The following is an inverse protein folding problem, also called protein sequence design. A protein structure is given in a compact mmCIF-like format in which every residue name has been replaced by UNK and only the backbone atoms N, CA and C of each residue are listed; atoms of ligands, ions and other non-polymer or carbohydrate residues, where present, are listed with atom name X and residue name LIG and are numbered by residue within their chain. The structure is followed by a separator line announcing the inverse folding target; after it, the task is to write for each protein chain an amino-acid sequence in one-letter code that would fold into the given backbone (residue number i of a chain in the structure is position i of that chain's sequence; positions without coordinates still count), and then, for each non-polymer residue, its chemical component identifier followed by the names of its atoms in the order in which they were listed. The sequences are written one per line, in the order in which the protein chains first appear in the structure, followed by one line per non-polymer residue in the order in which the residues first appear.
data_IF_018429910788
#
_entry.id   IF_018429910788
#
_cell.length_a   1.000
_cell.length_b   1.000
_cell.length_c   1.000
_cell.angle_alpha   90.00
_cell.angle_beta   90.00
_cell.angle_gamma   90.00
#
_symmetry.space_group_name_H-M   'P 1'
#
loop_
_entity.id
_entity.type
_entity.pdbx_description
1 polymer ?
#
# COMPACT_ATOMS: atom_id res chain seq x y z
N UNK A 1 23.09 0.95 -40.55
CA UNK A 1 24.67 0.71 -40.53
C UNK A 1 25.15 1.68 -41.70
N UNK A 2 24.84 3.08 -41.26
CA UNK A 2 25.48 4.02 -41.91
C UNK A 2 27.36 3.97 -41.36
N UNK A 3 27.91 4.64 -42.30
CA UNK A 3 29.01 5.32 -42.31
C UNK A 3 30.00 3.80 -41.51
N UNK A 4 29.80 2.59 -41.43
CA UNK A 4 30.84 1.58 -40.85
C UNK A 4 31.57 1.16 -42.29
N UNK A 5 32.97 1.03 -42.30
CA UNK A 5 34.00 0.35 -43.39
C UNK A 5 33.79 -1.24 -42.34
N UNK A 6 34.25 -2.66 -43.17
CA UNK A 6 34.23 -3.62 -42.31
C UNK A 6 34.98 -3.83 -43.76
N UNK A 7 36.16 -4.67 -42.66
CA UNK A 7 37.46 -4.83 -43.68
C UNK A 7 37.12 -6.78 -42.85
N UNK A 8 36.48 -7.01 -44.37
CA UNK A 8 36.54 -8.90 -44.16
C UNK A 8 37.33 -9.62 -43.36
N UNK A 9 37.51 -10.29 -42.23
CA UNK A 9 38.39 -11.37 -41.79
C UNK A 9 38.55 -12.60 -41.89
N UNK A 10 37.25 -13.28 -42.76
CA UNK A 10 36.98 -14.70 -43.10
C UNK A 10 35.64 -15.05 -43.13
N UNK A 11 35.53 -16.19 -43.34
CA UNK A 11 33.87 -16.88 -43.50
C UNK A 11 33.75 -18.27 -42.83
N UNK A 12 32.97 -18.39 -42.47
CA UNK A 12 32.66 -20.21 -41.91
C UNK A 12 31.35 -20.59 -42.24
N UNK A 13 31.46 -21.33 -43.43
CA UNK A 13 30.06 -22.25 -44.11
C UNK A 13 29.64 -23.02 -42.88
N UNK A 14 28.57 -22.88 -42.64
CA UNK A 14 27.26 -23.59 -41.85
C UNK A 14 26.45 -24.76 -42.73
N UNK A 15 27.12 -25.80 -42.63
CA UNK A 15 26.05 -27.16 -43.13
C UNK A 15 25.89 -28.06 -42.27
N UNK A 16 26.32 -28.52 -40.81
CA UNK A 16 26.19 -29.22 -39.58
C UNK A 16 25.81 -28.97 -38.69
N UNK A 17 25.14 -29.68 -38.17
CA UNK A 17 24.68 -28.78 -36.57
C UNK A 17 25.89 -28.69 -35.94
N UNK A 18 27.23 -29.27 -35.83
CA UNK A 18 28.61 -29.28 -35.34
C UNK A 18 29.45 -27.90 -35.59
N UNK A 19 28.59 -27.42 -36.77
CA UNK A 19 29.52 -26.05 -37.09
C UNK A 19 29.06 -24.99 -36.24
N UNK A 20 27.74 -25.07 -35.70
CA UNK A 20 27.01 -24.16 -34.53
C UNK A 20 28.19 -23.95 -33.67
N UNK A 21 28.83 -24.88 -32.80
CA UNK A 21 30.08 -24.99 -31.97
C UNK A 21 31.19 -24.66 -32.59
N UNK A 22 31.58 -25.04 -33.49
CA UNK A 22 32.76 -24.41 -34.97
C UNK A 22 32.92 -22.59 -34.89
N UNK A 23 31.70 -22.26 -34.95
CA UNK A 23 31.45 -20.94 -35.30
C UNK A 23 31.58 -19.88 -33.93
N UNK A 24 30.43 -20.41 -32.85
CA UNK A 24 30.90 -20.21 -31.88
C UNK A 24 32.09 -20.28 -31.22
N UNK A 25 33.09 -21.29 -30.91
CA UNK A 25 34.54 -21.10 -30.69
C UNK A 25 35.67 -20.21 -31.48
N UNK A 26 35.48 -20.14 -32.65
CA UNK A 26 35.96 -19.08 -33.20
C UNK A 26 35.80 -17.70 -33.39
N UNK A 27 34.42 -17.30 -32.97
CA UNK A 27 34.16 -16.13 -32.39
C UNK A 27 34.60 -15.66 -31.17
N UNK A 28 34.53 -16.66 -30.35
CA UNK A 28 34.57 -16.15 -28.92
C UNK A 28 36.09 -16.12 -29.11
N UNK A 29 37.45 -16.41 -29.74
CA UNK A 29 38.52 -16.53 -29.60
C UNK A 29 38.76 -15.31 -30.16
N UNK A 30 38.07 -14.90 -31.52
CA UNK A 30 38.02 -13.31 -31.78
C UNK A 30 37.73 -12.17 -31.34
N UNK A 31 37.32 -12.23 -30.74
CA UNK A 31 36.51 -11.32 -29.40
C UNK A 31 37.52 -11.64 -28.53
N UNK A 32 38.39 -12.49 -27.82
CA UNK A 32 39.32 -12.26 -26.71
C UNK A 32 40.06 -11.63 -27.90
N UNK A 33 40.86 -12.20 -28.43
CA UNK A 33 42.07 -11.58 -28.85
C UNK A 33 41.47 -9.75 -29.34
N UNK A 34 40.13 -9.65 -29.70
CA UNK A 34 40.14 -8.19 -30.07
C UNK A 34 40.40 -7.49 -28.55
N UNK A 35 40.17 -7.99 -27.43
CA UNK A 35 40.20 -7.51 -26.18
C UNK A 35 38.77 -7.07 -25.28
N UNK A 36 37.89 -8.01 -25.87
CA UNK A 36 36.30 -7.85 -25.41
C UNK A 36 36.62 -8.86 -23.98
N UNK A 37 35.92 -7.73 -22.83
CA UNK A 37 35.55 -8.39 -21.86
C UNK A 37 34.89 -9.96 -21.62
N UNK A 38 35.17 -10.52 -20.69
CA UNK A 38 34.56 -11.92 -20.51
C UNK A 38 32.61 -12.00 -20.71
N UNK A 39 32.17 -10.96 -19.77
CA UNK A 39 30.63 -10.72 -20.32
C UNK A 39 30.64 -10.45 -21.49
N UNK A 40 31.03 -9.73 -22.28
CA UNK A 40 31.06 -9.05 -23.49
C UNK A 40 31.19 -10.24 -24.34
N UNK A 41 32.28 -10.87 -24.62
CA UNK A 41 32.69 -12.27 -25.32
C UNK A 41 31.20 -13.08 -25.03
N UNK A 42 30.41 -13.46 -24.03
CA UNK A 42 29.15 -14.37 -23.91
C UNK A 42 28.55 -13.63 -24.71
N UNK A 43 28.01 -12.24 -24.79
CA UNK A 43 27.11 -11.71 -25.59
C UNK A 43 27.56 -11.63 -26.92
N UNK A 44 28.30 -11.71 -27.42
CA UNK A 44 28.75 -12.30 -28.66
C UNK A 44 28.45 -13.25 -29.05
N UNK A 45 28.90 -14.33 -28.53
CA UNK A 45 28.80 -15.95 -28.73
C UNK A 45 27.29 -16.22 -28.69
N UNK A 46 27.09 -15.27 -27.75
CA UNK A 46 25.18 -16.70 -27.71
C UNK A 46 24.44 -15.62 -28.68
N UNK A 47 24.67 -14.55 -29.12
CA UNK A 47 23.97 -13.89 -30.54
C UNK A 47 24.55 -14.52 -31.95
N UNK A 48 25.66 -15.05 -31.69
CA UNK A 48 26.87 -15.90 -33.02
C UNK A 48 25.76 -16.89 -32.89
N UNK A 49 25.76 -17.95 -31.86
CA UNK A 49 25.08 -19.30 -32.10
C UNK A 49 23.49 -19.00 -32.26
N UNK A 50 22.91 -18.15 -31.87
CA UNK A 50 21.52 -18.14 -32.51
C UNK A 50 21.71 -17.62 -34.11
N UNK A 51 22.46 -16.74 -34.07
CA UNK A 51 22.25 -16.29 -35.58
C UNK A 51 22.79 -18.09 -36.38
N UNK A 52 23.56 -18.81 -36.12
CA UNK A 52 24.22 -20.41 -36.93
C UNK A 52 23.14 -21.00 -37.04
N UNK A 53 22.10 -20.96 -35.40
CA UNK A 53 21.10 -22.36 -35.40
C UNK A 53 20.19 -21.44 -36.59
N UNK A 54 19.82 -20.17 -36.76
CA UNK A 54 18.66 -19.86 -37.46
C UNK A 54 18.90 -20.85 -39.08
N UNK A 55 20.13 -20.17 -39.44
CA UNK A 55 20.98 -20.42 -40.99
C UNK A 55 20.39 -22.25 -40.96
N UNK A 56 20.93 -22.84 -40.19
CA UNK A 56 21.15 -24.76 -39.91
C UNK A 56 19.22 -24.74 -40.02
N UNK A 57 18.65 -24.03 -39.16
CA UNK A 57 17.51 -24.66 -39.35
C UNK A 57 16.28 -24.64 -40.27
N UNK A 58 16.73 -23.10 -40.53
CA UNK A 58 15.75 -22.65 -41.49
C UNK A 58 16.09 -22.84 -43.15
N UNK A 59 17.43 -22.98 -43.34
CA UNK A 59 18.02 -22.72 -44.62
C UNK A 59 18.68 -23.78 -45.03
N UNK A 60 18.98 -24.79 -44.03
CA UNK A 60 20.14 -25.88 -44.27
C UNK A 60 21.83 -25.77 -44.27
N UNK A 61 21.92 -24.33 -45.32
CA UNK A 61 23.33 -24.01 -45.77
C UNK A 61 23.33 -22.56 -45.22
N UNK A 62 24.68 -22.06 -45.07
CA UNK A 62 24.98 -20.45 -44.98
C UNK A 62 25.95 -20.11 -45.22
N UNK A 63 26.46 -19.21 -44.64
CA UNK A 63 28.04 -18.53 -44.00
C UNK A 63 27.52 -17.69 -42.98
N UNK A 64 28.53 -17.28 -41.96
CA UNK A 64 28.99 -16.25 -40.99
C UNK A 64 30.18 -15.73 -41.75
N UNK A 65 30.14 -14.49 -41.55
CA UNK A 65 31.16 -13.37 -42.28
C UNK A 65 31.59 -12.66 -41.38
N UNK A 66 33.15 -12.61 -40.57
CA UNK A 66 33.33 -12.33 -39.65
C UNK A 66 34.14 -10.80 -40.21
N UNK A 67 34.10 -9.71 -39.32
CA UNK A 67 34.62 -8.88 -40.29
C UNK A 67 35.29 -7.62 -38.99
N UNK A 68 36.36 -6.88 -39.02
CA UNK A 68 36.52 -5.93 -37.99
C UNK A 68 35.79 -4.29 -38.51
N UNK A 69 35.19 -3.70 -37.87
CA UNK A 69 33.85 -3.16 -38.16
C UNK A 69 34.74 -1.64 -37.43
N UNK A 70 35.16 -0.49 -38.16
CA UNK A 70 35.21 0.50 -38.18
C UNK A 70 34.36 1.85 -38.39
N UNK A 71 34.07 2.82 -37.29
CA UNK A 71 33.24 4.11 -37.30
C UNK A 71 33.97 5.12 -37.29
N UNK A 72 34.38 5.85 -38.50
CA UNK A 72 35.09 7.34 -37.90
C UNK A 72 36.86 7.02 -37.74
N UNK A 73 37.20 7.67 -36.85
CA UNK A 73 38.46 7.72 -36.09
C UNK A 73 38.75 6.94 -34.85
N UNK A 74 37.65 6.85 -34.43
CA UNK A 74 37.38 6.69 -32.71
C UNK A 74 36.78 5.13 -32.62
N UNK A 75 36.07 4.67 -33.04
CA UNK A 75 35.37 3.26 -32.99
C UNK A 75 35.86 2.37 -33.47
N UNK A 76 36.06 1.00 -33.28
CA UNK A 76 36.25 -0.57 -33.77
C UNK A 76 35.84 -1.28 -33.06
N UNK A 77 35.00 -2.74 -33.96
CA UNK A 77 34.88 -3.47 -32.86
C UNK A 77 33.92 -4.64 -34.06
N UNK A 78 33.31 -5.82 -33.74
CA UNK A 78 33.43 -7.07 -34.31
C UNK A 78 31.90 -6.52 -34.84
N UNK A 79 32.11 -7.03 -36.52
CA UNK A 79 31.10 -7.14 -37.28
C UNK A 79 31.05 -8.52 -37.46
N UNK A 80 29.53 -9.31 -37.14
CA UNK A 80 29.00 -10.92 -37.68
C UNK A 80 27.67 -10.50 -38.66
N UNK A 81 28.34 -11.38 -39.63
CA UNK A 81 27.10 -11.27 -40.97
C UNK A 81 26.54 -12.27 -40.72
N UNK A 82 25.51 -13.13 -40.64
CA UNK A 82 25.09 -14.27 -41.43
C UNK A 82 24.13 -14.33 -42.61
N UNK A 83 24.76 -14.85 -43.21
CA UNK A 83 23.79 -14.98 -44.82
C UNK A 83 23.23 -16.61 -45.08
N UNK A 84 21.96 -16.27 -45.14
CA UNK A 84 21.39 -17.97 -45.85
C UNK A 84 21.16 -17.58 -47.52
N UNK A 85 20.89 -18.75 -47.88
CA UNK A 85 19.94 -18.67 -49.03
C UNK A 85 18.82 -19.59 -48.77
N UNK A 86 18.03 -19.56 -47.47
CA UNK A 86 17.03 -19.87 -47.27
C UNK A 86 15.12 -19.31 -47.73
N UNK A 87 14.45 -20.01 -47.15
CA UNK A 87 13.14 -19.59 -47.91
C UNK A 87 12.92 -17.90 -47.29
N UNK A 88 13.83 -16.79 -46.89
CA UNK A 88 13.40 -15.48 -46.62
C UNK A 88 12.31 -15.42 -45.25
N UNK A 89 11.77 -14.26 -44.98
CA UNK A 89 11.14 -13.94 -44.37
C UNK A 89 9.68 -13.04 -44.82
N UNK A 90 8.66 -12.74 -44.87
CA UNK A 90 7.52 -12.11 -45.00
C UNK A 90 7.82 -10.76 -44.76
N UNK A 91 7.33 -9.38 -45.34
CA UNK A 91 7.32 -8.66 -45.01
C UNK A 91 6.58 -8.16 -43.52
N UNK A 92 5.63 -8.79 -43.56
CA UNK A 92 4.67 -8.15 -42.25
C UNK A 92 5.68 -8.83 -41.06
N UNK A 93 6.20 -10.47 -41.54
CA UNK A 93 6.90 -10.55 -39.77
C UNK A 93 8.19 -10.02 -40.20
N UNK A 94 8.64 -9.29 -41.03
CA UNK A 94 9.75 -8.64 -40.84
C UNK A 94 9.56 -7.46 -40.23
N UNK A 95 8.78 -6.73 -40.24
CA UNK A 95 8.24 -5.81 -39.97
C UNK A 95 8.42 -5.91 -38.19
N UNK A 96 7.52 -7.16 -37.78
CA UNK A 96 7.19 -7.41 -36.35
C UNK A 96 8.80 -7.56 -35.33
N UNK A 97 9.66 -8.10 -36.31
CA UNK A 97 11.22 -8.20 -35.92
C UNK A 97 11.98 -7.12 -35.92
N UNK A 98 11.94 -6.44 -36.64
CA UNK A 98 12.20 -5.05 -36.52
C UNK A 98 11.49 -4.13 -35.63
N UNK A 99 9.98 -4.10 -34.91
CA UNK A 99 9.86 -3.92 -34.07
C UNK A 99 10.04 -4.12 -32.50
N UNK A 100 10.14 -5.44 -32.37
CA UNK A 100 10.49 -6.30 -30.92
C UNK A 100 9.50 -7.19 -30.78
N UNK A 101 8.03 -7.04 -31.65
CA UNK A 101 7.22 -7.33 -31.12
C UNK A 101 7.00 -9.22 -31.41
N UNK A 102 7.49 -9.68 -32.13
CA UNK A 102 7.51 -10.84 -32.88
C UNK A 102 7.77 -12.04 -31.63
N UNK A 103 6.88 -12.94 -30.97
CA UNK A 103 7.33 -13.98 -30.47
C UNK A 103 8.11 -15.42 -31.00
N UNK A 104 8.91 -15.89 -30.90
CA UNK A 104 9.32 -17.34 -31.20
C UNK A 104 8.62 -18.70 -30.81
N UNK A 105 8.00 -19.48 -31.65
CA UNK A 105 7.06 -20.35 -30.86
C UNK A 105 8.03 -22.04 -30.60
N UNK A 106 9.52 -21.84 -31.12
CA UNK A 106 10.54 -22.96 -30.95
C UNK A 106 11.58 -22.20 -30.80
N UNK A 107 12.18 -22.79 -29.64
CA UNK A 107 13.81 -22.27 -28.60
C UNK A 107 13.87 -21.76 -27.59
N UNK A 108 14.72 -21.54 -27.18
CA UNK A 108 15.11 -20.87 -26.04
C UNK A 108 14.51 -19.66 -25.58
N UNK A 109 14.04 -18.56 -26.34
CA UNK A 109 13.19 -17.66 -26.64
C UNK A 109 14.67 -16.26 -26.15
N UNK A 110 15.39 -16.66 -27.32
CA UNK A 110 16.72 -15.29 -27.34
C UNK A 110 16.63 -14.75 -28.90
N UNK A 111 16.53 -15.66 -29.65
CA UNK A 111 16.10 -15.48 -31.25
C UNK A 111 16.79 -13.95 -32.10
N UNK A 112 15.70 -13.69 -33.03
CA UNK A 112 16.48 -12.55 -33.93
C UNK A 112 16.10 -11.18 -32.77
N UNK A 113 15.45 -11.11 -32.01
CA UNK A 113 15.65 -10.47 -30.89
C UNK A 113 16.44 -10.56 -29.58
N UNK A 114 16.44 -11.52 -29.26
CA UNK A 114 17.66 -11.50 -28.62
C UNK A 114 18.92 -10.75 -29.08
N UNK A 115 19.00 -11.70 -30.05
CA UNK A 115 20.47 -11.26 -30.97
C UNK A 115 20.66 -9.15 -30.76
N UNK A 116 19.22 -8.95 -30.98
CA UNK A 116 19.29 -7.40 -31.66
C UNK A 116 19.83 -7.22 -30.01
N UNK A 117 19.22 -7.44 -28.79
CA UNK A 117 19.25 -7.09 -27.39
C UNK A 117 20.55 -7.15 -26.86
N UNK A 118 21.30 -7.95 -27.26
CA UNK A 118 22.90 -8.29 -26.81
C UNK A 118 23.92 -7.90 -27.64
N UNK A 119 23.61 -6.94 -29.00
CA UNK A 119 24.57 -6.38 -29.97
C UNK A 119 24.49 -5.05 -29.79
N UNK A 120 24.92 -4.34 -30.04
CA UNK A 120 25.13 -2.84 -30.30
C UNK A 120 24.39 -1.87 -31.48
N UNK A 121 24.29 -2.74 -32.56
CA UNK A 121 24.06 -2.50 -33.91
C UNK A 121 23.39 -3.81 -34.38
N UNK A 122 21.94 -3.80 -35.21
CA UNK A 122 21.32 -4.61 -35.70
C UNK A 122 20.73 -4.55 -36.85
N UNK A 123 20.81 -5.17 -38.36
CA UNK A 123 20.53 -4.93 -39.43
C UNK A 123 19.83 -6.28 -40.17
N UNK A 124 18.61 -6.14 -40.53
CA UNK A 124 18.32 -7.85 -41.20
C UNK A 124 17.48 -6.95 -42.48
N UNK A 125 17.64 -8.16 -43.56
CA UNK A 125 17.64 -7.76 -44.91
C UNK A 125 17.07 -9.20 -45.16
N UNK A 126 15.60 -9.63 -45.72
CA UNK A 126 15.15 -10.48 -46.19
C UNK A 126 14.20 -10.27 -47.14
N UNK A 127 13.93 -11.23 -47.88
CA UNK A 127 13.09 -11.51 -48.87
C UNK A 127 12.38 -12.55 -49.10
N UNK A 128 11.25 -12.97 -49.27
CA UNK A 128 10.69 -14.28 -49.72
C UNK A 128 11.57 -15.19 -51.11
N UNK A 129 12.07 -16.08 -51.04
CA UNK A 129 13.00 -16.94 -51.95
C UNK A 129 13.79 -16.43 -52.69
N UNK A 130 14.59 -15.57 -51.42
CA UNK A 130 15.85 -14.75 -51.25
C UNK A 130 16.80 -14.99 -50.18
N UNK A 131 16.51 -15.63 -49.42
CA UNK A 131 17.24 -15.87 -48.04
C UNK A 131 17.47 -14.34 -46.88
N UNK A 132 18.17 -14.61 -46.47
CA UNK A 132 18.20 -13.96 -45.08
C UNK A 132 19.62 -13.51 -44.34
N UNK A 133 19.69 -12.10 -45.07
CA UNK A 133 21.14 -11.40 -44.41
C UNK A 133 20.58 -11.04 -43.14
N UNK A 134 21.62 -11.16 -42.03
CA UNK A 134 21.39 -10.53 -41.24
C UNK A 134 22.82 -9.91 -40.40
N UNK A 135 23.00 -8.94 -40.13
CA UNK A 135 24.59 -7.88 -39.88
C UNK A 135 24.08 -7.09 -38.44
N UNK A 136 25.01 -8.18 -37.58
CA UNK A 136 25.53 -7.20 -36.12
C UNK A 136 26.35 -6.43 -36.01
N UNK A 137 26.65 -5.72 -34.93
CA UNK A 137 28.06 -4.94 -34.70
C UNK A 137 28.03 -5.03 -32.81
N UNK A 138 28.94 -5.46 -32.81
CA UNK A 138 29.53 -5.37 -30.90
C UNK A 138 30.79 -4.19 -30.88
N UNK A 139 30.70 -3.15 -30.29
CA UNK A 139 31.57 -2.13 -30.47
C UNK A 139 33.17 -2.64 -29.03
N UNK A 140 34.13 -1.53 -29.34
CA UNK A 140 34.93 -2.30 -28.35
C UNK A 140 34.85 -0.69 -26.90
N UNK A 141 34.67 -0.92 -26.35
CA UNK A 141 35.20 0.77 -24.98
C UNK A 141 36.62 1.63 -26.25
N UNK A 142 36.70 2.76 -26.17
CA UNK A 142 37.63 3.11 -26.70
C UNK A 142 39.04 3.22 -26.68
N UNK A 143 39.64 2.34 -25.68
CA UNK A 143 40.88 2.10 -25.28
C UNK A 143 41.88 0.65 -26.33
N UNK A 144 40.89 0.04 -26.39
CA UNK A 144 40.57 -1.68 -26.75
C UNK A 144 40.63 -0.86 -28.20
N UNK A 145 39.21 -0.51 -28.19
CA UNK A 145 39.25 -0.10 -30.15
C UNK A 145 40.32 0.96 -30.68
N UNK A 146 41.31 1.34 -30.25
CA UNK A 146 42.93 2.29 -30.65
C UNK A 146 43.23 1.16 -30.98
N UNK A 147 43.53 0.04 -29.93
CA UNK A 147 44.76 -1.31 -30.15
C UNK A 147 44.13 -2.23 -31.44
N UNK A 148 43.25 -1.91 -31.41
CA UNK A 148 42.69 -3.22 -32.57
C UNK A 148 42.24 -2.71 -33.98
N UNK A 149 42.89 -1.28 -34.31
CA UNK A 149 42.23 -0.40 -35.34
C UNK A 149 43.42 -0.56 -36.27
N UNK A 150 43.35 -0.95 -37.77
CA UNK A 150 44.32 -1.29 -38.68
C UNK A 150 44.89 -2.70 -38.39
N UNK A 151 44.64 -3.53 -37.22
CA UNK A 151 45.29 -4.75 -37.30
C UNK A 151 44.50 -5.79 -38.50
N UNK A 152 43.45 -5.57 -39.11
CA UNK A 152 43.07 -6.58 -39.83
C UNK A 152 43.73 -7.56 -40.90
N UNK A 153 44.78 -7.29 -40.96
CA UNK A 153 45.73 -8.76 -41.63
C UNK A 153 46.09 -9.78 -40.53
N UNK A 154 46.34 -8.99 -38.93
CA UNK A 154 46.52 -9.71 -38.77
C UNK A 154 45.80 -10.49 -37.65
N UNK A 155 44.07 -10.29 -37.30
CA UNK A 155 43.14 -10.72 -37.22
C UNK A 155 42.50 -11.63 -38.35
N UNK A 156 42.82 -11.25 -39.45
CA UNK A 156 42.88 -11.94 -40.78
C UNK A 156 43.24 -13.95 -40.70
N UNK A 157 45.01 -13.56 -40.51
CA UNK A 157 45.88 -14.63 -40.23
C UNK A 157 44.82 -15.83 -38.89
N UNK A 158 44.69 -14.80 -37.76
CA UNK A 158 44.12 -15.41 -36.61
C UNK A 158 43.06 -16.43 -36.88
N UNK A 159 42.27 -15.80 -37.82
CA UNK A 159 40.49 -16.16 -38.37
C UNK A 159 41.28 -17.85 -38.94
N UNK A 160 41.92 -17.55 -39.79
CA UNK A 160 42.50 -18.41 -41.14
C UNK A 160 43.33 -19.48 -40.29
N UNK A 161 44.26 -19.60 -39.44
CA UNK A 161 44.26 -20.69 -38.79
C UNK A 161 43.83 -21.84 -37.79
N UNK A 162 43.86 -22.74 -38.96
CA UNK A 162 42.75 -24.06 -38.36
C UNK A 162 43.42 -24.79 -37.28
N UNK A 163 43.20 -24.36 -36.21
CA UNK A 163 43.80 -25.12 -34.82
C UNK A 163 42.25 -25.96 -34.25
N UNK A 164 41.89 -27.30 -35.11
CA UNK A 164 40.80 -28.52 -34.58
C UNK A 164 41.06 -28.41 -33.12
N UNK A 165 40.91 -27.25 -32.46
CA UNK A 165 40.37 -27.28 -30.68
C UNK A 165 39.07 -28.19 -30.61
N UNK A 166 39.46 -29.55 -30.47
CA UNK A 166 37.74 -30.26 -31.01
C UNK A 166 36.84 -30.43 -29.96
N UNK A 167 35.60 -30.85 -30.90
CA UNK A 167 34.26 -30.80 -30.00
C UNK A 167 34.74 -31.21 -28.35
N UNK A 168 35.40 -32.12 -28.00
CA UNK A 168 35.87 -32.45 -26.51
C UNK A 168 36.13 -31.56 -25.64
N UNK A 169 37.10 -30.86 -25.80
CA UNK A 169 37.43 -29.45 -24.68
C UNK A 169 36.27 -28.24 -25.01
N UNK A 170 35.52 -28.33 -25.63
CA UNK A 170 33.99 -27.55 -25.63
C UNK A 170 33.31 -28.72 -24.46
N UNK A 171 32.69 -29.48 -24.90
CA UNK A 171 31.95 -30.63 -24.04
C UNK A 171 32.63 -30.42 -22.68
N UNK A 172 33.61 -30.91 -22.49
CA UNK A 172 34.37 -30.48 -21.22
C UNK A 172 34.03 -29.33 -20.30
N UNK A 173 34.08 -28.08 -21.20
CA UNK A 173 33.87 -27.11 -20.28
C UNK A 173 32.15 -26.83 -20.13
N UNK A 174 31.40 -27.28 -20.64
CA UNK A 174 30.05 -26.95 -20.72
C UNK A 174 29.64 -27.94 -19.36
N UNK A 175 30.54 -29.18 -19.62
CA UNK A 175 30.02 -30.17 -18.56
C UNK A 175 31.10 -29.41 -17.16
N UNK A 176 31.70 -28.71 -17.43
CA UNK A 176 32.17 -28.18 -15.59
C UNK A 176 31.30 -27.07 -15.34
N UNK A 177 30.73 -25.98 -16.45
CA UNK A 177 29.98 -25.05 -16.37
C UNK A 177 28.76 -25.40 -15.65
N UNK A 178 28.30 -26.70 -16.29
CA UNK A 178 26.96 -27.32 -15.74
C UNK A 178 27.09 -27.94 -13.90
N UNK A 179 28.56 -28.03 -13.85
CA UNK A 179 28.68 -29.03 -12.80
C UNK A 179 28.59 -27.50 -11.29
N UNK A 180 28.93 -26.47 -11.83
CA UNK A 180 28.92 -25.51 -11.11
C UNK A 180 27.61 -24.99 -11.23
N UNK A 181 26.62 -24.94 -11.88
CA UNK A 181 25.23 -24.18 -12.20
C UNK A 181 24.54 -24.91 -11.33
N UNK A 182 24.83 -26.51 -11.33
CA UNK A 182 24.20 -27.37 -10.21
C UNK A 182 24.43 -27.27 -8.70
N UNK A 183 25.64 -27.16 -8.27
CA UNK A 183 26.41 -26.93 -6.98
C UNK A 183 25.37 -25.36 -6.61
N UNK A 184 25.74 -24.49 -7.53
CA UNK A 184 24.68 -23.33 -7.13
C UNK A 184 23.72 -23.65 -6.85
N UNK A 185 22.94 -24.26 -7.44
CA UNK A 185 20.92 -24.41 -7.36
C UNK A 185 21.11 -25.45 -6.20
N UNK A 186 22.04 -26.04 -5.92
CA UNK A 186 22.24 -27.04 -4.46
C UNK A 186 22.29 -26.30 -3.07
N UNK A 187 22.84 -25.18 -3.49
CA UNK A 187 23.07 -24.64 -2.35
C UNK A 187 21.73 -23.28 -2.05
N UNK A 188 21.28 -22.91 -3.25
CA UNK A 188 19.78 -22.19 -3.10
C UNK A 188 18.92 -22.51 -2.88
N UNK A 189 18.74 -24.26 -2.91
CA UNK A 189 17.51 -25.34 -2.73
C UNK A 189 17.89 -25.25 -0.97
N UNK A 190 19.19 -25.59 -0.63
CA UNK A 190 18.92 -25.59 0.77
C UNK A 190 19.00 -24.37 1.78
N UNK A 191 19.03 -23.33 1.57
CA UNK A 191 18.72 -21.79 1.84
C UNK A 191 17.63 -21.41 1.64
N UNK A 192 16.42 -22.07 0.63
CA UNK A 192 15.21 -21.65 0.49
C UNK A 192 14.36 -22.78 0.99
N UNK A 193 14.87 -23.99 1.83
CA UNK A 193 14.50 -24.96 2.61
C UNK A 193 14.37 -24.33 4.12
N UNK A 194 15.40 -24.06 4.39
CA UNK A 194 16.03 -23.39 5.59
C UNK A 194 14.89 -22.58 5.76
N UNK A 195 15.06 -21.66 4.91
CA UNK A 195 13.89 -19.84 5.09
C UNK A 195 12.48 -20.76 5.21
N UNK A 196 11.99 -21.80 4.82
CA UNK A 196 10.83 -21.75 4.47
C UNK A 196 10.32 -22.36 5.80
N UNK A 197 10.94 -23.47 6.39
CA UNK A 197 10.82 -24.20 7.65
C UNK A 197 11.02 -23.18 8.75
N UNK A 198 11.72 -21.26 8.91
CA UNK A 198 11.80 -20.53 9.41
C UNK A 198 10.83 -19.84 9.30
N UNK A 199 10.04 -19.56 8.13
CA UNK A 199 8.50 -18.78 7.66
C UNK A 199 7.44 -19.55 8.43
N UNK A 200 7.71 -21.11 8.23
CA UNK A 200 6.80 -21.66 9.38
C UNK A 200 6.15 -21.84 10.54
N UNK A 201 7.90 -22.07 11.04
CA UNK A 201 7.60 -21.90 12.50
C UNK A 201 7.37 -20.48 13.05
N UNK A 202 7.89 -19.10 12.37
CA UNK A 202 7.17 -18.17 12.11
C UNK A 202 6.03 -17.85 12.29
N UNK A 203 5.28 -18.20 11.46
CA UNK A 203 3.84 -18.52 11.18
C UNK A 203 2.70 -19.05 12.12
N UNK A 204 3.25 -20.26 13.01
CA UNK A 204 2.82 -21.04 13.97
C UNK A 204 2.94 -20.21 15.22
N UNK A 205 3.73 -19.54 15.41
CA UNK A 205 4.14 -18.56 16.69
C UNK A 205 3.52 -17.57 16.55
N UNK A 206 2.83 -17.00 15.42
CA UNK A 206 1.85 -15.82 15.01
C UNK A 206 0.93 -16.32 15.60
N UNK A 207 0.01 -17.26 14.28
CA UNK A 207 -1.00 -18.10 14.73
C UNK A 207 -0.99 -18.18 16.14
N UNK A 208 -0.56 -18.82 16.61
CA UNK A 208 -0.61 -18.94 18.40
C UNK A 208 -0.91 -17.78 19.57
N UNK A 209 -0.46 -16.60 19.17
CA UNK A 209 -0.04 -15.33 19.48
C UNK A 209 -1.25 -14.83 19.30
N UNK A 210 -1.95 -15.01 17.68
CA UNK A 210 -3.24 -14.25 17.31
C UNK A 210 -4.56 -14.99 18.31
N UNK A 211 -4.85 -16.54 18.36
CA UNK A 211 -5.47 -17.33 19.14
C UNK A 211 -5.60 -16.95 20.66
N UNK A 212 -4.43 -16.51 20.95
CA UNK A 212 -4.66 -16.53 22.35
C UNK A 212 -4.83 -14.74 22.65
N UNK A 213 -4.36 -13.67 21.74
CA UNK A 213 -4.91 -12.46 21.65
C UNK A 213 -6.58 -12.08 21.67
N UNK A 214 -6.90 -13.30 20.96
CA UNK A 214 -8.71 -13.28 20.96
C UNK A 214 -9.44 -14.07 21.67
N UNK A 215 -8.75 -14.87 22.70
CA UNK A 215 -9.26 -15.48 23.91
C UNK A 215 -9.27 -14.45 25.05
N UNK A 216 -8.36 -13.81 25.14
CA UNK A 216 -8.21 -12.68 26.39
C UNK A 216 -8.84 -11.76 25.81
N UNK A 217 -9.08 -10.59 24.62
CA UNK A 217 -9.93 -10.37 24.33
C UNK A 217 -11.62 -10.80 24.92
N UNK A 218 -12.18 -11.96 24.16
CA UNK A 218 -13.05 -12.43 24.58
C UNK A 218 -13.56 -12.52 26.14
N UNK A 219 -12.67 -12.95 26.22
CA UNK A 219 -12.44 -12.79 27.97
C UNK A 219 -12.98 -11.58 28.80
N UNK A 220 -12.05 -10.13 27.89
CA UNK A 220 -12.38 -9.30 28.71
C UNK A 220 -13.50 -8.64 28.82
N UNK A 221 -14.21 -8.85 27.21
CA UNK A 221 -15.02 -8.60 27.30
C UNK A 221 -16.51 -9.57 27.95
N UNK A 222 -16.43 -10.38 27.95
CA UNK A 222 -17.42 -11.68 29.00
C UNK A 222 -17.60 -10.58 30.33
N UNK A 223 -15.89 -10.68 30.78
CA UNK A 223 -15.91 -10.06 32.16
C UNK A 223 -16.31 -8.48 32.05
N UNK A 224 -16.47 -7.60 31.43
CA UNK A 224 -17.45 -6.40 31.45
C UNK A 224 -18.58 -6.56 31.58
N UNK A 225 -18.75 -7.36 30.54
CA UNK A 225 -20.32 -7.27 30.41
C UNK A 225 -21.08 -7.84 31.65
N UNK A 226 -20.51 -9.28 31.89
CA UNK A 226 -21.00 -9.28 33.40
C UNK A 226 -20.52 -8.54 34.85
N UNK A 227 -19.79 -8.21 34.73
CA UNK A 227 -19.62 -6.96 35.54
C UNK A 227 -20.39 -5.56 35.77
N UNK A 228 -20.70 -5.29 34.77
CA UNK A 228 -21.19 -4.04 34.41
C UNK A 228 -23.30 -4.56 34.78
N UNK A 229 -23.32 -5.71 33.97
CA UNK A 229 -24.72 -6.25 34.63
C UNK A 229 -25.19 -6.40 35.92
N UNK A 230 -23.88 -6.62 36.72
CA UNK A 230 -24.20 -6.53 38.30
C UNK A 230 -23.88 -5.57 39.00
N UNK A 231 -23.40 -4.54 38.32
CA UNK A 231 -23.47 -2.96 39.16
C UNK A 231 -24.50 -2.33 38.34
N UNK A 232 -25.46 -2.79 37.65
CA UNK A 232 -26.62 -2.17 36.71
C UNK A 232 -27.59 -2.64 37.97
N UNK A 233 -27.77 -3.46 38.44
CA UNK A 233 -28.77 -4.23 38.86
C UNK A 233 -29.02 -3.52 40.06
N UNK A 234 -27.92 -3.35 41.58
CA UNK A 234 -28.25 -2.83 42.63
C UNK A 234 -28.37 -1.38 42.12
N UNK A 235 -27.58 -0.75 41.86
CA UNK A 235 -27.94 1.14 41.05
C UNK A 235 -29.15 1.40 40.75
N UNK A 236 -29.82 0.24 39.82
CA UNK A 236 -31.08 0.69 39.44
C UNK A 236 -32.28 0.58 40.79
N UNK A 237 -32.12 -0.53 41.78
CA UNK A 237 -32.38 -0.38 42.85
C UNK A 237 -32.64 0.51 43.83
N UNK A 238 -31.29 1.21 43.93
CA UNK A 238 -30.89 2.46 44.66
C UNK A 238 -31.87 3.54 43.75
N UNK A 239 -31.58 3.41 42.46
CA UNK A 239 -32.44 4.71 41.66
C UNK A 239 -33.68 4.62 42.12
N UNK A 240 -34.49 3.54 42.61
CA UNK A 240 -35.92 3.21 42.40
C UNK A 240 -36.08 3.82 44.08
N UNK A 241 -35.26 3.54 45.11
CA UNK A 241 -35.53 3.93 46.32
C UNK A 241 -35.40 5.11 46.29
N UNK A 242 -34.31 6.26 45.52
CA UNK A 242 -33.83 7.44 45.92
C UNK A 242 -35.34 8.42 45.02
N UNK A 243 -35.89 7.75 43.68
CA UNK A 243 -36.91 8.04 43.31
C UNK A 243 -38.47 7.99 44.38
N UNK A 244 -38.21 6.87 45.02
CA UNK A 244 -39.20 6.66 45.78
C UNK A 244 -39.59 8.11 47.19
N UNK A 245 -38.40 7.77 47.52
CA UNK A 245 -38.52 9.27 48.69
C UNK A 245 -38.19 10.94 47.78
N UNK A 246 -37.87 11.13 46.62
CA UNK A 246 -38.27 12.12 45.92
C UNK A 246 -39.20 12.91 45.52
N UNK A 247 -40.60 11.75 45.26
CA UNK A 247 -41.87 11.22 45.03
C UNK A 247 -42.64 12.01 46.21
N UNK A 248 -42.40 12.11 47.75
CA UNK A 248 -42.91 12.68 48.78
C UNK A 248 -44.32 11.47 48.82
N UNK A 249 -43.92 10.25 48.75
CA UNK A 249 -44.82 9.27 48.84
C UNK A 249 -44.34 8.72 50.39
N UNK A 250 -43.53 8.99 50.87
CA UNK A 250 -42.70 8.78 52.26
C UNK A 250 -43.55 9.64 53.25
N UNK A 251 -43.68 11.05 52.77
CA UNK A 251 -44.11 12.26 53.99
C UNK A 251 -42.85 13.41 53.15
N UNK A 252 -43.51 14.67 53.53
CA UNK A 252 -43.09 15.43 53.34
C UNK A 252 -40.89 15.42 53.71
N UNK A 253 -40.37 15.97 53.18
CA UNK A 253 -38.57 15.60 53.39
C UNK A 253 -38.70 17.13 53.90
N UNK A 254 -37.47 17.56 54.71
CA UNK A 254 -36.96 18.83 55.39
C UNK A 254 -36.08 19.34 54.27
N UNK A 255 -35.67 20.26 54.03
CA UNK A 255 -35.09 21.31 52.87
C UNK A 255 -33.40 20.29 53.03
N UNK A 256 -32.98 20.23 53.91
CA UNK A 256 -31.53 19.16 54.24
C UNK A 256 -31.86 17.84 53.83
N UNK A 257 -32.76 17.19 53.63
CA UNK A 257 -32.92 15.76 53.79
C UNK A 257 -33.52 15.74 51.84
N UNK A 258 -34.04 16.92 51.71
CA UNK A 258 -34.16 16.60 49.67
C UNK A 258 -32.64 17.14 49.13
N UNK A 259 -31.90 17.59 49.66
CA UNK A 259 -30.63 18.01 49.26
C UNK A 259 -29.92 16.87 49.12
N UNK A 260 -30.04 16.56 50.28
CA UNK A 260 -29.05 14.50 50.67
C UNK A 260 -29.64 13.80 49.45
N UNK A 261 -30.73 13.62 49.24
CA UNK A 261 -31.73 13.08 48.75
C UNK A 261 -31.34 13.17 46.70
N UNK A 262 -31.39 14.21 46.76
CA UNK A 262 -30.64 15.10 45.36
C UNK A 262 -28.94 14.61 44.97
N UNK A 263 -28.27 15.05 46.05
CA UNK A 263 -26.98 14.47 46.21
C UNK A 263 -26.94 12.81 45.66
N UNK A 264 -27.68 11.99 46.14
CA UNK A 264 -27.89 10.45 46.03
C UNK A 264 -28.30 10.19 44.87
N UNK A 265 -29.43 10.77 43.93
CA UNK A 265 -29.78 10.99 43.05
C UNK A 265 -28.34 10.77 41.82
N UNK A 266 -27.81 12.39 41.91
CA UNK A 266 -26.77 12.76 40.86
C UNK A 266 -25.69 11.83 40.97
N UNK A 267 -25.72 11.04 42.02
CA UNK A 267 -24.17 10.44 42.24
C UNK A 267 -24.17 9.15 41.83
N UNK A 268 -26.04 8.47 41.92
CA UNK A 268 -26.20 7.11 41.38
C UNK A 268 -26.05 7.13 39.76
N UNK A 269 -27.00 8.52 39.11
CA UNK A 269 -27.06 8.51 37.82
C UNK A 269 -25.42 8.62 37.44
N UNK A 270 -24.38 9.04 38.35
CA UNK A 270 -22.95 9.23 37.27
C UNK A 270 -22.61 7.77 37.32
N UNK A 271 -22.74 7.12 38.21
CA UNK A 271 -21.84 5.93 38.43
C UNK A 271 -22.99 4.87 37.34
N UNK A 272 -24.29 5.33 36.71
CA UNK A 272 -25.10 4.57 35.81
C UNK A 272 -24.28 4.84 34.16
N UNK A 273 -24.19 6.05 34.32
CA UNK A 273 -23.27 6.65 33.19
C UNK A 273 -21.88 5.95 33.15
N UNK A 274 -20.92 6.21 34.20
CA UNK A 274 -19.88 5.28 34.06
C UNK A 274 -19.75 3.98 33.51
N UNK A 275 -20.46 3.17 34.08
CA UNK A 275 -20.84 1.77 33.59
C UNK A 275 -20.78 1.44 32.51
N UNK A 276 -22.68 2.63 32.04
CA UNK A 276 -22.57 2.46 30.78
C UNK A 276 -21.54 2.65 29.71
N UNK A 277 -20.68 3.76 30.10
CA UNK A 277 -19.45 4.06 28.85
C UNK A 277 -18.10 3.23 29.05
N UNK A 278 -18.21 2.51 30.05
CA UNK A 278 -17.19 1.59 30.32
C UNK A 278 -17.54 0.42 29.00
N UNK A 279 -18.90 -0.12 29.01
CA UNK A 279 -19.24 -1.24 28.26
C UNK A 279 -19.07 -0.51 27.07
N UNK A 280 -19.28 0.44 26.75
CA UNK A 280 -19.09 1.20 24.98
C UNK A 280 -18.28 1.51 24.47
N UNK A 281 -17.04 1.59 25.86
CA UNK A 281 -15.93 1.80 25.34
C UNK A 281 -15.30 0.73 24.77
N UNK A 282 -15.72 -0.62 25.71
CA UNK A 282 -15.27 -2.46 25.09
C UNK A 282 -15.88 -2.63 24.16
N UNK A 283 -16.86 -2.37 24.01
CA UNK A 283 -17.55 -2.82 22.36
C UNK A 283 -16.81 -1.79 20.87
N UNK A 284 -17.01 -0.95 21.40
CA UNK A 284 -16.14 0.14 20.08
C UNK A 284 -14.55 -0.66 20.10
N UNK A 285 -13.67 -0.53 20.58
CA UNK A 285 -12.61 -1.22 21.18
C UNK A 285 -12.42 -2.84 20.29
N UNK A 286 -13.42 -3.31 20.84
CA UNK A 286 -13.51 -5.43 19.78
C UNK A 286 -13.73 -5.04 18.48
N UNK A 287 -14.47 -3.81 18.51
CA UNK A 287 -14.94 -3.72 17.15
C UNK A 287 -16.65 -4.33 16.80
N UNK A 288 -17.08 -4.53 17.94
CA UNK A 288 -18.19 -5.42 17.93
C UNK A 288 -19.68 -4.49 18.25
N UNK A 289 -19.12 -3.28 17.95
CA UNK A 289 -20.74 -2.30 18.17
C UNK A 289 -20.79 -2.37 16.86
N UNK A 290 -22.08 -2.47 16.25
CA UNK A 290 -22.70 -2.44 15.37
C UNK A 290 -23.99 -0.73 15.31
N UNK A 291 -24.09 -0.26 14.08
CA UNK A 291 -24.83 0.33 13.43
C UNK A 291 -26.11 0.36 13.46
N UNK A 292 -27.49 0.61 13.53
CA UNK A 292 -28.72 0.46 13.19
C UNK A 292 -28.60 1.79 12.37
N UNK A 293 -28.60 1.94 11.42
CA UNK A 293 -28.14 2.92 10.42
C UNK A 293 -29.72 3.26 9.84
N UNK A 294 -30.39 4.17 10.23
CA UNK A 294 -31.60 4.68 9.50
C UNK A 294 -31.60 5.74 9.12
N UNK A 295 -32.45 6.56 8.01
CA UNK A 295 -32.87 8.47 7.72
C UNK A 295 -33.33 8.97 8.83
N UNK A 296 -32.53 9.79 9.10
CA UNK A 296 -32.84 10.39 10.39
C UNK A 296 -32.76 11.92 9.87
N UNK A 297 -34.05 12.62 10.27
CA UNK A 297 -34.41 14.23 10.68
C UNK A 297 -33.57 14.75 11.81
N UNK A 298 -32.66 15.32 11.57
CA UNK A 298 -31.81 15.72 12.54
C UNK A 298 -32.36 17.36 13.22
N UNK A 299 -33.19 17.86 13.06
CA UNK A 299 -34.35 19.04 13.59
C UNK A 299 -34.69 18.21 14.92
N UNK A 300 -35.74 17.37 14.53
CA UNK A 300 -36.34 16.80 15.70
C UNK A 300 -35.86 16.23 16.46
N UNK A 301 -34.43 15.87 16.32
CA UNK A 301 -33.17 15.45 17.29
C UNK A 301 -32.39 16.06 18.39
N UNK A 302 -32.67 17.37 17.30
CA UNK A 302 -32.17 18.16 18.12
C UNK A 302 -33.09 19.10 19.22
N UNK A 303 -34.12 19.18 18.78
CA UNK A 303 -35.66 19.94 19.21
C UNK A 303 -35.71 19.03 20.78
N UNK A 304 -35.75 18.04 20.19
CA UNK A 304 -36.48 16.56 21.81
C UNK A 304 -34.77 17.33 23.02
N UNK A 305 -33.42 16.76 22.42
CA UNK A 305 -32.44 16.72 22.90
C UNK A 305 -32.25 18.05 23.72
N UNK A 306 -32.85 19.62 23.42
CA UNK A 306 -32.90 20.89 23.99
C UNK A 306 -33.91 21.22 24.90
N UNK A 307 -35.35 20.21 24.97
CA UNK A 307 -36.23 20.20 25.45
C UNK A 307 -35.54 19.56 26.62
N UNK A 308 -34.90 18.68 26.61
CA UNK A 308 -34.15 17.69 27.70
C UNK A 308 -33.43 19.15 28.41
N UNK A 309 -32.60 19.55 27.85
CA UNK A 309 -31.24 20.09 28.32
C UNK A 309 -31.87 21.32 28.55
N UNK A 310 -32.58 22.37 28.49
CA UNK A 310 -33.39 23.48 28.80
C UNK A 310 -33.67 23.72 30.15
N UNK A 311 -34.20 22.87 31.12
CA UNK A 311 -33.80 23.13 32.31
C UNK A 311 -32.29 23.63 33.08
N UNK A 312 -31.61 22.15 33.00
CA UNK A 312 -30.24 22.45 33.26
C UNK A 312 -29.65 24.07 32.92
N UNK A 313 -29.87 24.47 31.40
CA UNK A 313 -29.43 25.77 30.73
C UNK A 313 -30.00 26.82 31.36
N UNK A 314 -31.31 26.80 32.01
CA UNK A 314 -31.95 27.61 32.99
C UNK A 314 -31.32 27.68 34.36
N UNK A 315 -31.12 26.82 35.22
CA UNK A 315 -30.50 27.16 36.17
C UNK A 315 -29.14 27.45 35.86
N UNK A 316 -28.44 27.27 34.85
CA UNK A 316 -27.31 27.96 35.21
C UNK A 316 -26.94 29.14 34.27
N UNK A 317 -28.60 29.69 34.07
CA UNK A 317 -28.89 31.28 33.50
C UNK A 317 -27.52 31.49 32.15
N UNK A 318 -27.53 30.35 31.32
CA UNK A 318 -26.85 29.82 30.16
C UNK A 318 -27.87 29.98 28.46
N UNK A 319 -27.90 30.51 28.08
CA UNK A 319 -28.53 30.84 26.71
C UNK A 319 -28.24 29.43 25.40
N UNK A 320 -29.23 28.75 25.30
CA UNK A 320 -29.49 27.97 24.80
C UNK A 320 -29.91 28.06 23.21
N UNK A 321 -29.42 28.00 22.39
CA UNK A 321 -29.71 28.46 20.67
C UNK A 321 -29.18 27.27 19.76
N UNK A 322 -30.27 26.99 19.11
CA UNK A 322 -30.74 26.39 17.90
C UNK A 322 -30.34 26.85 16.36
N UNK A 323 -29.96 26.92 15.31
CA UNK A 323 -29.47 26.89 14.10
C UNK A 323 -29.25 26.04 13.36
N UNK A 324 -30.37 25.14 13.62
CA UNK A 324 -30.73 24.19 12.47
C UNK A 324 -31.77 24.17 10.60
N UNK A 325 -31.16 24.51 9.80
CA UNK A 325 -31.34 24.79 8.68
C UNK A 325 -32.71 23.94 8.34
N UNK A 326 -33.95 24.45 7.79
CA UNK A 326 -35.44 23.90 7.49
C UNK A 326 -34.69 22.80 6.32
N UNK A 327 -34.14 23.13 5.39
CA UNK A 327 -33.57 22.20 3.98
C UNK A 327 -32.58 21.40 4.15
N UNK A 328 -32.21 21.08 5.79
CA UNK A 328 -31.15 19.77 5.59
C UNK A 328 -31.45 18.72 5.69
N UNK A 329 -30.62 17.86 4.36
CA UNK A 329 -31.03 16.57 4.35
C UNK A 329 -30.93 15.75 5.10
N UNK A 330 -31.70 14.64 5.43
CA UNK A 330 -31.73 13.30 5.80
C UNK A 330 -30.44 13.24 6.59
N UNK A 331 -30.09 12.34 7.52
CA UNK A 331 -28.92 11.77 7.99
C UNK A 331 -29.18 10.61 7.34
N UNK A 332 -28.08 9.66 7.23
CA UNK A 332 -27.78 8.00 7.51
C UNK A 332 -27.07 8.05 8.60
N UNK A 333 -28.00 7.99 9.54
CA UNK A 333 -26.74 7.19 11.78
C UNK A 333 -28.53 6.60 11.91
N UNK A 334 -27.73 5.79 12.93
CA UNK A 334 -27.71 4.96 14.21
C UNK A 334 -28.46 6.79 14.85
N UNK A 335 -29.89 6.62 14.98
CA UNK A 335 -30.53 7.76 15.97
C UNK A 335 -29.82 7.45 17.68
N UNK A 336 -30.09 6.90 18.13
CA UNK A 336 -29.39 6.27 19.65
C UNK A 336 -28.11 6.81 20.11
N UNK A 337 -27.00 6.19 18.95
CA UNK A 337 -25.76 6.49 19.13
C UNK A 337 -25.28 7.97 18.58
N UNK A 338 -26.29 8.94 17.74
CA UNK A 338 -25.63 10.00 17.34
C UNK A 338 -26.89 11.03 18.15
N UNK A 339 -27.64 10.54 18.62
CA UNK A 339 -28.34 11.40 20.50
C UNK A 339 -27.06 11.24 21.34
N UNK A 340 -26.36 9.99 21.74
CA UNK A 340 -25.63 10.03 22.77
C UNK A 340 -24.14 11.01 22.40
N UNK A 341 -24.02 11.13 20.92
CA UNK A 341 -23.05 12.32 20.47
C UNK A 341 -23.29 13.54 20.89
N UNK A 342 -24.67 14.05 20.31
CA UNK A 342 -25.13 15.41 20.79
C UNK A 342 -25.65 15.85 21.93
N UNK A 343 -26.07 14.73 23.35
CA UNK A 343 -25.95 14.59 24.55
C UNK A 343 -24.92 14.91 25.24
N UNK A 344 -23.41 13.92 25.04
CA UNK A 344 -22.52 14.31 25.34
C UNK A 344 -21.55 15.86 25.14
N UNK A 345 -21.80 16.40 23.78
CA UNK A 345 -21.30 17.41 23.18
C UNK A 345 -21.30 18.56 24.38
N UNK A 346 -23.55 18.94 24.36
CA UNK A 346 -24.33 19.79 25.02
C UNK A 346 -23.84 19.84 26.32
N UNK A 347 -23.73 18.39 27.00
CA UNK A 347 -23.68 18.56 28.30
C UNK A 347 -22.30 19.07 28.83
N UNK A 348 -21.46 18.88 27.88
CA UNK A 348 -19.95 19.35 28.11
C UNK A 348 -19.76 20.61 27.80
N UNK A 349 -20.83 21.25 26.52
CA UNK A 349 -20.71 22.75 27.30
C UNK A 349 -21.41 23.57 27.94
N UNK A 350 -22.57 22.86 27.89
CA UNK A 350 -23.30 23.34 29.28
C UNK A 350 -22.44 23.29 30.84
N UNK A 351 -21.47 21.99 31.16
CA UNK A 351 -20.42 22.23 32.05
C UNK A 351 -19.75 22.95 32.47
N UNK A 352 -19.46 23.23 31.22
CA UNK A 352 -18.11 24.11 31.10
C UNK A 352 -18.09 25.82 30.71
N UNK A 353 -19.59 26.01 30.27
CA UNK A 353 -19.82 27.62 30.14
C UNK A 353 -19.94 27.97 31.53
N UNK A 354 -19.78 29.12 32.08
CA UNK A 354 -20.14 29.88 33.07
C UNK A 354 -21.37 30.43 32.81
N UNK A 355 -22.23 30.95 34.12
CA UNK A 355 -23.76 31.14 34.50
C UNK A 355 -23.54 32.88 33.24
N UNK A 356 -24.37 33.26 32.66
CA UNK A 356 -24.85 34.05 31.65
C UNK A 356 -24.19 33.84 30.16
N UNK A 357 -23.26 32.36 29.88
CA UNK A 357 -22.95 32.28 29.00
C UNK A 357 -24.15 31.99 27.66
N UNK A 358 -23.56 31.27 26.76
CA UNK A 358 -24.11 31.00 25.49
C UNK A 358 -23.50 29.29 25.14
N UNK A 359 -24.38 28.69 24.75
CA UNK A 359 -24.07 27.27 24.20
C UNK A 359 -25.40 27.05 22.57
N UNK A 360 -24.24 27.15 21.47
CA UNK A 360 -25.47 27.31 20.65
C UNK A 360 -24.89 25.59 19.68
N UNK A 361 -26.13 25.22 18.98
CA UNK A 361 -26.09 23.64 18.46
C UNK A 361 -26.36 24.17 16.86
N UNK A 362 -25.55 24.00 16.04
CA UNK A 362 -25.44 24.46 14.73
C UNK A 362 -24.92 23.14 13.65
N UNK A 363 -25.32 23.17 12.26
CA UNK A 363 -25.82 22.20 11.29
C UNK A 363 -25.62 23.07 9.88
N UNK A 364 -25.40 22.19 9.03
CA UNK A 364 -24.77 22.96 7.31
C UNK A 364 -24.26 21.79 6.90
N UNK A 365 -24.99 21.77 5.54
CA UNK A 365 -24.16 20.93 4.32
C UNK A 365 -22.73 21.03 4.50
N UNK A 366 -21.65 19.85 4.45
CA UNK A 366 -20.65 20.23 3.77
C UNK A 366 -20.31 18.75 3.04
N UNK A 367 -20.11 19.98 1.43
CA UNK A 367 -19.79 19.12 0.55
C UNK A 367 -21.19 18.11 0.11
N UNK A 368 -20.94 17.18 -1.33
CA UNK A 368 -21.59 16.06 -1.32
C UNK A 368 -21.70 15.15 -0.32
N UNK A 369 -23.20 15.10 0.17
CA UNK A 369 -22.67 13.79 1.24
C UNK A 369 -22.88 13.47 2.30
N UNK A 370 -22.84 15.18 2.71
CA UNK A 370 -22.12 15.44 4.56
C UNK A 370 -23.02 16.64 4.81
N UNK A 371 -23.70 16.20 5.92
CA UNK A 371 -23.65 17.71 7.18
C UNK A 371 -22.12 17.60 8.50
N UNK A 372 -22.17 18.94 8.41
CA UNK A 372 -21.32 19.10 9.72
C UNK A 372 -22.90 19.85 10.53
N UNK A 373 -22.18 18.65 11.96
CA UNK A 373 -22.76 19.65 13.20
C UNK A 373 -21.74 20.01 13.84
N UNK A 374 -22.29 21.22 14.89
CA UNK A 374 -21.39 21.92 15.76
C UNK A 374 -21.87 22.30 16.75
N UNK A 375 -21.15 22.21 18.14
CA UNK A 375 -21.74 22.79 19.12
C UNK A 375 -20.48 23.79 20.23
N UNK A 376 -20.92 24.75 19.77
CA UNK A 376 -19.99 25.72 20.72
C UNK A 376 -20.31 26.58 21.81
N UNK A 377 -19.65 26.81 22.28
CA UNK A 377 -19.49 27.38 23.97
C UNK A 377 -18.63 28.62 24.19
N UNK A 378 -19.06 29.07 24.67
CA UNK A 378 -18.35 30.25 25.42
C UNK A 378 -17.49 30.12 26.64
N UNK A 379 -17.32 28.78 27.36
CA UNK A 379 -16.66 28.38 28.33
C UNK A 379 -15.92 28.67 28.61
N UNK A 380 -15.17 28.39 29.56
CA UNK A 380 -13.19 28.37 29.87
C UNK A 380 -12.68 28.10 28.65
N UNK A 381 -12.68 27.45 27.82
CA UNK A 381 -11.37 26.91 26.29
C UNK A 381 -10.76 25.97 26.89
N UNK A 382 -10.16 25.39 26.13
CA UNK A 382 -9.33 24.51 26.20
C UNK A 382 -7.91 24.62 26.03
N UNK A 383 -6.88 24.58 26.71
CA UNK A 383 -5.26 24.75 26.42
C UNK A 383 -4.84 23.90 25.20
N UNK A 384 -4.15 25.03 24.39
CA UNK A 384 -3.23 24.10 23.05
C UNK A 384 -2.97 22.62 23.48
N UNK A 385 -2.17 22.86 24.66
CA UNK A 385 -1.43 21.74 24.49
C UNK A 385 -2.67 19.98 25.15
N UNK A 386 -3.73 20.47 25.74
CA UNK A 386 -4.89 19.50 26.40
C UNK A 386 -5.34 19.05 24.68
N UNK A 387 -5.35 20.00 23.94
CA UNK A 387 -6.18 19.64 22.51
C UNK A 387 -5.97 18.62 21.55
N UNK A 388 -4.62 17.96 21.59
CA UNK A 388 -4.25 16.59 21.00
C UNK A 388 -4.89 15.48 21.51
N UNK A 389 -4.81 15.57 22.76
CA UNK A 389 -5.16 14.01 23.83
C UNK A 389 -6.90 13.94 24.28
N UNK A 390 -7.52 15.51 24.11
CA UNK A 390 -9.11 15.35 24.66
C UNK A 390 -9.88 14.15 24.22
N UNK A 391 -9.40 13.53 22.82
CA UNK A 391 -10.16 12.36 22.68
C UNK A 391 -9.55 11.14 23.21
N UNK A 392 -8.58 11.03 23.36
CA UNK A 392 -8.16 9.75 24.46
C UNK A 392 -8.77 9.66 25.64
N UNK A 393 -8.55 8.17 25.45
CA UNK A 393 -9.31 7.72 27.01
C UNK A 393 -8.55 7.84 28.33
N UNK A 394 -9.51 8.28 29.18
CA UNK A 394 -9.21 8.61 30.76
C UNK A 394 -8.86 10.28 30.68
N UNK A 395 -8.42 10.74 28.87
CA UNK A 395 -8.34 12.31 29.43
C UNK A 395 -9.27 12.66 29.97
N UNK A 396 -8.63 13.86 30.78
CA UNK A 396 -9.03 15.09 31.25
C UNK A 396 -8.08 16.06 31.59
N UNK A 397 -9.02 17.59 30.98
CA UNK A 397 -8.05 18.53 31.09
C UNK A 397 -7.31 18.79 32.50
N UNK A 398 -6.04 19.40 31.93
CA UNK A 398 -4.98 19.77 33.49
C UNK A 398 -5.29 20.82 34.05
N UNK A 399 -5.60 21.42 33.45
CA UNK A 399 -6.35 23.09 34.07
C UNK A 399 -6.98 23.30 35.55
N UNK A 400 -5.94 23.92 36.39
CA UNK A 400 -6.77 24.00 37.67
C UNK A 400 -8.52 24.80 37.34
N UNK A 401 -8.85 25.37 36.44
CA UNK A 401 -10.02 25.90 36.30
C UNK A 401 -11.21 24.33 36.21
N UNK A 402 -11.11 23.53 35.66
CA UNK A 402 -11.90 22.45 35.22
C UNK A 402 -11.85 20.95 36.73
N UNK A 403 -11.07 21.46 37.78
CA UNK A 403 -10.35 20.11 38.28
C UNK A 403 -11.75 20.17 39.49
N UNK A 404 -12.69 21.39 39.16
CA UNK A 404 -14.13 21.20 40.18
C UNK A 404 -15.67 20.06 39.81
N UNK A 405 -15.11 19.48 38.38
CA UNK A 405 -16.13 19.10 37.61
C UNK A 405 -15.25 18.02 37.21
N UNK A 406 -15.00 16.80 37.57
CA UNK A 406 -14.84 15.47 37.53
C UNK A 406 -15.55 14.79 36.24
N UNK A 407 -15.15 14.63 35.74
CA UNK A 407 -15.88 13.63 34.50
C UNK A 407 -15.33 12.47 34.11
N UNK A 408 -15.87 11.34 33.72
CA UNK A 408 -15.17 10.00 33.57
C UNK A 408 -14.06 9.70 32.38
N UNK A 409 -13.85 10.80 31.78
CA UNK A 409 -12.78 11.03 30.78
C UNK A 409 -13.58 10.05 29.45
N UNK A 410 -14.28 9.36 29.19
CA UNK A 410 -14.47 8.68 28.24
C UNK A 410 -15.54 9.36 27.00
N UNK A 411 -16.49 10.01 27.54
CA UNK A 411 -17.19 10.79 27.13
C UNK A 411 -16.78 11.11 25.73
N UNK A 412 -15.94 12.26 25.56
CA UNK A 412 -15.44 12.30 24.57
C UNK A 412 -14.55 11.41 23.36
N UNK A 413 -13.45 9.84 24.16
CA UNK A 413 -13.27 9.13 23.74
C UNK A 413 -14.89 8.11 22.98
N UNK A 414 -15.69 8.09 23.02
CA UNK A 414 -17.16 7.45 22.47
C UNK A 414 -17.56 8.08 21.39
N UNK A 415 -17.76 9.28 21.95
CA UNK A 415 -18.18 10.52 21.12
C UNK A 415 -17.18 10.40 19.72
N UNK A 416 -15.74 10.21 19.78
CA UNK A 416 -15.31 10.28 18.40
C UNK A 416 -15.29 8.82 17.92
N UNK A 417 -15.34 7.85 18.50
CA UNK A 417 -15.43 5.96 17.57
C UNK A 417 -16.94 6.14 17.33
N UNK A 418 -18.11 6.75 18.39
CA UNK A 418 -19.54 6.92 17.45
C UNK A 418 -19.73 7.62 15.80
N UNK A 419 -18.65 8.72 16.29
CA UNK A 419 -18.70 9.55 14.64
C UNK A 419 -18.16 9.19 13.60
N UNK A 420 -16.78 8.41 14.05
CA UNK A 420 -16.25 7.32 12.94
C UNK A 420 -16.44 6.07 12.37
N UNK A 421 -17.31 5.04 13.42
CA UNK A 421 -18.05 4.58 13.17
C UNK A 421 -19.69 4.66 12.20
N UNK A 422 -20.14 5.92 12.17
CA UNK A 422 -20.86 6.77 11.00
C UNK A 422 -20.13 7.09 9.88
N UNK A 423 -18.28 6.92 9.76
CA UNK A 423 -17.77 7.03 8.57
C UNK A 423 -17.46 8.46 8.69
N UNK A 424 -17.86 9.07 9.66
CA UNK A 424 -17.73 10.87 9.68
C UNK A 424 -16.26 11.37 10.76
N UNK A 425 -16.07 12.45 10.83
CA UNK A 425 -14.84 12.96 11.57
C UNK A 425 -15.16 13.92 12.54
N UNK A 426 -14.76 14.23 13.61
CA UNK A 426 -14.75 14.86 14.66
C UNK A 426 -13.63 15.97 14.87
N UNK A 427 -13.77 17.27 14.94
CA UNK A 427 -12.46 18.07 15.40
C UNK A 427 -12.96 19.36 16.62
N UNK A 428 -11.92 19.62 16.71
CA UNK A 428 -12.72 20.87 18.32
C UNK A 428 -11.00 22.07 17.89
N UNK A 429 -11.88 23.34 17.71
CA UNK A 429 -11.30 24.24 17.94
C UNK A 429 -11.57 25.32 19.21
N UNK A 430 -10.62 25.70 19.77
CA UNK A 430 -11.13 26.30 21.22
C UNK A 430 -9.75 27.17 21.61
N UNK A 431 -10.15 27.88 22.57
CA UNK A 431 -8.94 29.32 22.89
C UNK A 431 -9.60 29.19 24.33
N UNK A 432 -8.78 29.31 24.96
CA UNK A 432 -8.79 29.88 26.70
C UNK A 432 -9.18 31.06 26.80
N UNK A 433 -10.31 31.06 27.77
CA UNK A 433 -11.25 32.45 28.09
C UNK A 433 -12.01 32.64 27.57
N UNK A 434 -12.18 32.06 26.01
CA UNK A 434 -13.04 32.78 24.58
C UNK A 434 -14.63 31.30 24.43
N UNK A 435 -13.76 29.92 24.78
CA UNK A 435 -14.81 29.12 24.81
C UNK A 435 -14.34 28.33 23.34
N UNK A 436 -14.97 26.92 23.11
CA UNK A 436 -14.89 25.85 22.37
C UNK A 436 -15.98 25.63 21.42
N UNK A 437 -15.54 24.86 20.65
CA UNK A 437 -16.65 24.44 19.03
C UNK A 437 -15.83 22.92 19.09
N UNK A 438 -16.88 22.03 19.74
CA UNK A 438 -16.73 20.43 19.05
C UNK A 438 -17.34 20.91 17.48
N UNK A 439 -16.90 20.06 16.60
CA UNK A 439 -17.66 20.02 14.71
C UNK A 439 -17.82 18.17 14.77
N UNK A 440 -18.49 18.01 14.61
CA UNK A 440 -18.33 16.40 13.72
C UNK A 440 -19.41 16.74 12.22
N UNK A 441 -19.16 15.14 11.64
CA UNK A 441 -19.32 15.08 10.12
C UNK A 441 -20.37 13.81 10.25
N UNK A 442 -21.64 13.61 9.25
CA UNK A 442 -22.43 12.53 9.32
C UNK A 442 -22.74 12.45 7.93
N UNK A 443 -22.86 11.27 7.55
CA UNK A 443 -23.24 10.97 6.32
C UNK A 443 -24.51 11.42 5.89
N UNK A 444 -25.20 11.56 4.39
CA UNK A 444 -26.47 11.70 4.06
C UNK A 444 -27.45 10.73 3.98
N UNK A 445 -28.46 10.24 4.17
CA UNK A 445 -29.15 9.46 3.69
C UNK A 445 -29.15 9.85 1.91
N UNK A 446 -28.93 8.94 0.96
CA UNK A 446 -29.16 9.28 -0.43
C UNK A 446 -30.66 8.86 -0.60
N UNK A 447 -31.12 10.19 -1.30
CA UNK A 447 -32.55 10.19 -1.86
C UNK A 447 -32.48 8.92 -2.74
N UNK A 448 -33.01 7.95 -2.60
CA UNK A 448 -33.66 6.89 -3.55
C UNK A 448 -34.54 6.98 -4.26
#
# INVERSE_FOLDING_TARGET
MQGITAHRLGDIYVRREADIVRVRERVRRLAREMGFDATTQIKITTAVSELTRNIYEYARSGAITLSLAERGAAAAGIQITARDDGPGIDEAKLKQIVRGSYRSVSGLGVGLIGTRRLMDEFDIQSRPGEGTRVAVVKWLPPEEARAVRGRAPELRDFVATEEDDSALEELARQNRDLVQVLAELEEKREQMEALNNRLEASNRELNEANAKLREMSAMKEEFLALTTHDLRSPLTVISGVINFFSSGRLGDLTSEQKNMVQMMERNTQNLIELVNDLLDASKLESGTMRLDAASIELRGLVEELSNQMLPLAREKEIALEERIPEDLPFLKADRAKLRRVLVNLVSNALKFTPRGGRVELNARPEGPGWVRVSVADTGVGIPPDDLSDIFDKYAQARSRATRSEKGTGLGLYITRQLVELHGGRIEVQSEVGKGSTFSFTIPTAVES
#
